data_IF_425549506217
#
_entry.id   IF_425549506217
#
_cell.length_a   1.000
_cell.length_b   1.000
_cell.length_c   1.000
_cell.angle_alpha   90.00
_cell.angle_beta   90.00
_cell.angle_gamma   90.00
#
_symmetry.space_group_name_H-M   'P 1'
#
loop_
_entity.id
_entity.type
_entity.pdbx_description
1 polymer ?
#
# COMPACT_ATOMS: atom_id res chain seq x y z
N UNK A 1 1.79 6.24 -0.62
CA UNK A 1 2.46 5.15 -1.95
C UNK A 1 1.01 4.85 -2.41
N UNK A 2 1.24 4.86 -4.00
CA UNK A 2 -0.24 4.60 -4.42
C UNK A 2 -0.21 3.34 -4.84
N UNK A 3 -0.89 2.30 -4.75
CA UNK A 3 -0.76 0.73 -5.95
C UNK A 3 -1.45 1.44 -7.11
N UNK A 4 -1.25 0.55 -8.38
CA UNK A 4 -1.85 0.46 -9.10
C UNK A 4 -2.65 -0.52 -9.83
N UNK A 5 -3.67 -1.28 -10.20
CA UNK A 5 -3.93 -2.18 -10.74
C UNK A 5 -4.69 -2.16 -12.03
N UNK A 6 -4.67 -3.15 -12.68
CA UNK A 6 -5.94 -3.11 -14.00
C UNK A 6 -7.02 -2.86 -13.18
N UNK A 7 -8.21 -2.42 -14.38
CA UNK A 7 -9.83 -2.07 -14.06
C UNK A 7 -10.64 -3.35 -13.62
N UNK A 8 -10.25 -4.54 -13.93
CA UNK A 8 -10.90 -5.60 -14.12
C UNK A 8 -11.24 -6.64 -12.60
N UNK A 9 -11.18 -6.18 -11.71
CA UNK A 9 -11.36 -6.52 -10.47
C UNK A 9 -12.52 -5.74 -9.78
N UNK A 10 -13.76 -5.98 -9.95
CA UNK A 10 -14.81 -5.32 -8.99
C UNK A 10 -14.67 -5.09 -7.48
N UNK A 11 -14.42 -4.09 -7.47
CA UNK A 11 -13.92 -3.40 -5.44
C UNK A 11 -14.65 -2.63 -5.35
N UNK A 12 -16.03 -2.85 -5.73
CA UNK A 12 -17.30 -1.95 -4.56
C UNK A 12 -17.16 -2.17 -3.16
N UNK A 13 -17.03 -3.27 -2.66
CA UNK A 13 -16.50 -3.83 -1.62
C UNK A 13 -15.66 -2.99 -0.36
N UNK A 14 -15.30 -2.59 0.46
CA UNK A 14 -14.08 -2.17 1.06
C UNK A 14 -13.56 -3.78 1.45
N UNK A 15 -14.32 -4.46 2.00
CA UNK A 15 -13.71 -6.34 2.20
C UNK A 15 -12.94 -6.84 1.38
N UNK A 16 -13.03 -6.19 0.02
CA UNK A 16 -12.24 -6.91 -0.97
C UNK A 16 -10.75 -6.77 -0.96
N UNK A 17 -10.38 -5.37 -0.02
CA UNK A 17 -9.62 -5.51 0.09
C UNK A 17 -8.49 -5.95 1.38
N UNK A 18 -9.34 -6.03 2.17
CA UNK A 18 -8.59 -6.80 3.28
C UNK A 18 -7.52 -7.90 3.23
N UNK A 19 -7.50 -8.87 2.16
CA UNK A 19 -6.71 -9.91 1.78
C UNK A 19 -5.07 -9.13 1.23
N UNK A 20 -5.60 -7.84 0.53
CA UNK A 20 -4.63 -7.33 0.22
C UNK A 20 -3.53 -6.22 1.47
N UNK A 21 -4.23 -6.03 2.07
CA UNK A 21 -3.98 -5.46 3.81
C UNK A 21 -3.09 -6.15 4.48
N UNK A 22 -3.67 -7.48 4.62
CA UNK A 22 -3.07 -8.34 5.19
C UNK A 22 -1.44 -9.43 4.88
N UNK A 23 -1.64 -9.28 3.60
CA UNK A 23 -0.68 -10.24 3.02
C UNK A 23 0.56 -9.22 2.42
N UNK A 24 0.01 -7.66 2.59
CA UNK A 24 1.24 -6.98 2.38
C UNK A 24 1.84 -6.88 3.67
N UNK A 25 0.84 -6.59 5.02
CA UNK A 25 1.73 -6.61 5.93
C UNK A 25 2.68 -7.77 6.51
N UNK A 26 2.23 -8.97 6.07
CA UNK A 26 2.76 -10.15 6.18
C UNK A 26 4.28 -10.13 5.48
N UNK A 27 3.96 -9.62 3.87
CA UNK A 27 5.27 -9.88 3.32
C UNK A 27 5.90 -8.72 3.77
N UNK A 28 5.74 -7.13 4.05
CA UNK A 28 6.39 -6.53 4.95
C UNK A 28 6.90 -6.81 6.06
N UNK A 29 6.77 -8.19 7.09
CA UNK A 29 6.74 -8.55 7.74
C UNK A 29 6.80 -7.36 9.13
N UNK A 30 5.21 -6.86 9.12
CA UNK A 30 4.52 -5.74 9.56
C UNK A 30 3.52 -6.66 10.75
N UNK A 31 3.79 -6.29 11.91
CA UNK A 31 1.92 -6.81 12.52
C UNK A 31 0.72 -6.25 12.11
N UNK A 32 0.03 -7.54 12.20
CA UNK A 32 -1.50 -7.28 11.71
C UNK A 32 -2.27 -6.00 11.77
N UNK A 33 -2.74 -5.55 10.55
CA UNK A 33 -3.42 -4.25 11.54
C UNK A 33 -2.85 -2.73 10.86
N UNK A 34 -1.39 -3.19 10.63
CA UNK A 34 0.04 -2.20 10.22
C UNK A 34 -0.28 -1.73 8.80
N UNK A 35 -1.48 -2.37 7.73
CA UNK A 35 -1.81 -1.73 6.32
C UNK A 35 -2.67 -1.12 6.29
N UNK A 36 -3.03 -0.49 5.59
CA UNK A 36 -4.26 0.01 5.25
C UNK A 36 -4.80 0.95 3.90
N UNK A 37 -5.64 0.35 3.27
CA UNK A 37 -6.14 1.00 1.63
C UNK A 37 -6.61 2.11 2.01
N UNK A 38 -6.34 3.31 1.46
CA UNK A 38 -7.53 4.73 1.43
C UNK A 38 -7.18 5.15 -0.12
N UNK A 39 -8.48 6.37 0.15
CA UNK A 39 -8.61 7.07 -1.32
C UNK A 39 -8.27 5.84 -2.35
N UNK A 40 -9.81 5.14 -2.86
CA UNK A 40 -9.95 4.11 -3.38
C UNK A 40 -10.17 4.89 -4.79
N UNK A 41 -10.07 4.75 -5.92
CA UNK A 41 -10.46 5.25 -7.11
C UNK A 41 -10.55 3.94 -8.30
N UNK A 42 -11.85 4.32 -8.32
CA UNK A 42 -12.52 3.36 -9.52
C UNK A 42 -13.48 4.08 -10.39
N UNK A 43 -12.77 3.65 -11.47
CA UNK A 43 -13.45 4.69 -13.10
C UNK A 43 -13.21 3.38 -13.94
N UNK A 44 -14.59 3.37 -14.54
CA UNK A 44 -14.53 2.51 -15.52
C UNK A 44 -13.42 2.79 -16.69
N UNK A 45 -12.93 1.83 -17.66
CA UNK A 45 -12.35 1.84 -18.52
C UNK A 45 -10.54 2.55 -17.64
N UNK A 46 -10.39 3.00 -16.49
CA UNK A 46 -9.45 3.21 -16.17
C UNK A 46 -8.68 2.32 -14.88
N UNK A 47 -7.53 2.31 -14.79
CA UNK A 47 -6.74 1.15 -13.83
C UNK A 47 -7.07 2.14 -12.24
N UNK A 48 -7.52 0.76 -11.79
CA UNK A 48 -7.60 0.97 -10.30
C UNK A 48 -6.10 1.37 -9.60
N UNK A 49 -6.70 2.84 -8.44
CA UNK A 49 -5.47 2.98 -8.13
C UNK A 49 -6.08 3.35 -6.63
N UNK A 50 -5.20 3.38 -5.45
CA UNK A 50 -5.53 3.55 -4.07
C UNK A 50 -4.13 3.74 -3.37
N UNK A 51 -4.18 4.26 -2.20
CA UNK A 51 -3.16 4.76 -1.64
C UNK A 51 -3.03 4.20 -0.31
N UNK A 52 -1.70 3.27 -0.11
CA UNK A 52 -1.45 2.25 0.77
C UNK A 52 -0.91 3.24 2.04
N UNK A 53 -1.41 2.86 3.00
CA UNK A 53 -1.06 3.89 4.14
C UNK A 53 -0.16 2.44 4.93
N UNK A 54 0.93 2.86 5.64
CA UNK A 54 1.78 2.12 6.81
C UNK A 54 1.72 2.65 8.04
N UNK A 55 1.61 2.28 9.12
CA UNK A 55 1.07 2.23 10.48
C UNK A 55 2.04 1.37 11.55
N UNK A 56 2.31 2.52 12.26
CA UNK A 56 3.57 1.68 13.43
C UNK A 56 1.89 0.94 14.34
N UNK A 57 2.15 -0.69 15.01
CA UNK A 57 1.61 -0.60 16.01
C UNK A 57 2.05 -0.65 17.07
N UNK A 58 3.37 -0.15 17.28
CA UNK A 58 3.74 0.57 18.65
C UNK A 58 4.88 1.67 17.90
N UNK A 59 5.02 2.92 19.64
CA UNK A 59 6.20 3.29 19.20
C UNK A 59 5.90 4.70 18.42
N UNK A 60 6.99 5.45 18.22
CA UNK A 60 6.51 7.25 17.81
C UNK A 60 7.41 7.16 16.19
N UNK A 61 7.84 6.71 16.02
CA UNK A 61 8.33 6.38 14.35
C UNK A 61 9.04 5.25 13.75
N UNK A 62 9.45 5.22 12.37
CA UNK A 62 10.09 4.17 11.81
C UNK A 62 11.31 4.45 11.91
N UNK A 63 12.22 3.39 11.98
CA UNK A 63 13.48 3.72 12.38
C UNK A 63 13.94 3.40 10.47
N UNK A 64 14.86 4.24 10.21
CA UNK A 64 15.77 4.87 9.13
C UNK A 64 15.80 3.14 8.42
N UNK A 65 16.35 2.02 9.25
CA UNK A 65 16.89 0.60 8.54
C UNK A 65 15.28 0.24 8.17
N UNK A 66 14.34 0.07 9.05
CA UNK A 66 12.85 -0.14 8.53
C UNK A 66 12.76 0.51 7.67
N UNK A 67 12.42 1.63 7.26
CA UNK A 67 12.26 2.49 5.97
C UNK A 67 12.46 2.00 4.74
N UNK A 68 14.20 1.69 4.86
CA UNK A 68 14.92 1.06 3.76
C UNK A 68 14.56 -0.06 3.15
N UNK A 69 13.76 -1.17 4.59
CA UNK A 69 13.43 -2.64 4.20
C UNK A 69 12.11 -2.58 3.21
N UNK A 70 11.29 -1.44 3.97
CA UNK A 70 9.87 -1.63 3.53
C UNK A 70 9.96 -0.86 2.07
N UNK A 71 10.75 0.46 1.80
CA UNK A 71 11.16 0.90 0.55
C UNK A 71 11.37 0.00 -0.76
N UNK A 72 12.37 -0.91 -0.27
CA UNK A 72 13.53 -2.34 -1.38
C UNK A 72 12.43 -2.80 -1.65
N UNK A 73 11.65 -3.81 -0.76
CA UNK A 73 10.68 -4.81 -0.91
C UNK A 73 9.67 -4.12 -1.78
N UNK A 74 9.04 -2.87 -2.14
CA UNK A 74 7.95 -2.55 -2.10
C UNK A 74 8.60 -1.90 -4.00
N UNK A 75 10.05 -1.64 -3.60
CA UNK A 75 10.77 -0.94 -5.44
C UNK A 75 11.04 -2.11 -5.99
N UNK A 76 11.31 -2.75 -5.17
CA UNK A 76 11.77 -4.23 -6.23
C UNK A 76 10.68 -5.13 -6.42
N UNK A 77 9.49 -5.00 -6.10
CA UNK A 77 8.44 -5.73 -6.17
C UNK A 77 8.21 -7.24 -5.57
N UNK A 78 9.21 -7.63 -4.78
CA UNK A 78 8.96 -9.00 -4.34
C UNK A 78 8.15 -9.67 -3.73
N UNK A 79 6.80 -8.43 -3.06
CA UNK A 79 5.55 -8.91 -2.97
C UNK A 79 4.84 -9.54 -4.14
N UNK A 80 4.11 -10.63 -3.58
CA UNK A 80 2.78 -11.24 -4.47
C UNK A 80 1.65 -10.71 -4.09
N UNK A 81 1.09 -9.88 -5.04
CA UNK A 81 -0.48 -9.13 -4.98
C UNK A 81 -1.23 -10.85 -5.15
N UNK A 82 -2.04 -10.53 -4.35
CA UNK A 82 -3.77 -11.61 -4.55
C UNK A 82 -3.74 -12.05 -5.82
N UNK A 83 -4.08 -13.26 -6.33
CA UNK A 83 -4.38 -12.91 -8.08
C UNK A 83 -5.58 -11.67 -8.46
N UNK A 84 -6.53 -11.86 -7.44
CA UNK A 84 -7.72 -10.89 -8.11
C UNK A 84 -7.54 -9.23 -8.29
N UNK A 85 -5.97 -8.86 -7.90
CA UNK A 85 -5.40 -7.87 -8.19
C UNK A 85 -4.78 -7.76 -9.89
N UNK A 86 -4.57 -8.59 -10.04
CA UNK A 86 -3.85 -8.89 -11.65
C UNK A 86 -2.17 -8.54 -11.20
N UNK A 87 -1.72 -7.93 -12.47
CA UNK A 87 -0.01 -7.32 -12.41
C UNK A 87 -0.23 -5.82 -11.56
N UNK A 88 0.61 -5.75 -10.58
CA UNK A 88 0.21 -4.25 -9.98
C UNK A 88 1.50 -3.53 -10.25
N UNK A 89 1.57 -1.93 -9.67
CA UNK A 89 2.86 -1.60 -9.56
C UNK A 89 2.85 -0.49 -8.26
N UNK A 90 4.13 -0.13 -7.62
CA UNK A 90 3.45 0.88 -6.37
C UNK A 90 4.18 2.01 -7.64
N UNK A 91 3.73 3.22 -7.18
CA UNK A 91 4.46 4.68 -7.67
C UNK A 91 4.53 5.00 -6.33
N UNK A 92 5.77 5.37 -5.64
CA UNK A 92 6.29 6.44 -4.64
C UNK A 92 5.50 7.62 -4.29
N UNK A 93 5.15 7.94 -3.45
CA UNK A 93 4.59 9.63 -2.89
C UNK A 93 6.16 10.30 -2.44
N UNK A 94 6.27 11.00 -2.84
CA UNK A 94 7.27 12.18 -2.45
C UNK A 94 6.86 12.41 -0.74
N UNK A 95 7.85 11.73 0.20
CA UNK A 95 7.95 12.45 1.35
C UNK A 95 8.29 13.53 1.92
N UNK A 96 7.35 14.68 2.11
CA UNK A 96 7.25 15.39 2.16
C UNK A 96 7.12 16.07 3.51
N UNK A 97 8.37 16.70 4.84
CA UNK A 97 7.81 16.64 6.25
C UNK A 97 7.08 17.86 5.62
N UNK A 98 5.79 17.47 6.93
CA UNK A 98 4.77 18.80 6.77
C UNK A 98 5.64 20.26 6.85
N UNK A 99 6.02 21.51 6.22
CA UNK A 99 6.42 22.35 6.88
C UNK A 99 5.33 22.89 7.44
N UNK A 100 5.09 22.61 8.65
CA UNK A 100 4.40 23.97 9.37
C UNK A 100 5.00 24.95 9.67
N UNK A 101 4.69 25.73 8.91
CA UNK A 101 4.50 27.27 8.66
C UNK A 101 3.98 27.49 10.57
N UNK A 102 4.63 28.02 11.06
CA UNK A 102 4.49 28.84 12.28
C UNK A 102 3.44 30.21 12.12
#
# INVERSE_FOLDING_TARGET
MIFRAPAFSDMTNPAAFQPLESTLAQNLSLAPGSVAISNVEFTPGAPLTFTVKIFLVSGTGFNRSEVIRISSTLVNQTYKAPPTFGPYSFIASTYFPSMYTA
#
